data_IF_427093533932
#
_entry.id   IF_427093533932
#
_cell.length_a   1.000
_cell.length_b   1.000
_cell.length_c   1.000
_cell.angle_alpha   90.00
_cell.angle_beta   90.00
_cell.angle_gamma   90.00
#
_symmetry.space_group_name_H-M   'P 1'
#
loop_
_entity.id
_entity.type
_entity.pdbx_description
1 polymer ?
#
# COMPACT_ATOMS: atom_id res chain seq x y z
N UNK A 1 17.80 53.15 -4.97
CA UNK A 1 17.96 52.06 -3.84
C UNK A 1 16.49 51.03 -4.24
N UNK A 2 16.92 49.65 -4.36
CA UNK A 2 16.53 48.53 -4.66
C UNK A 2 15.62 47.87 -3.90
N UNK A 3 14.27 47.71 -3.61
CA UNK A 3 13.95 47.18 -2.90
C UNK A 3 13.52 45.26 -3.75
N UNK A 4 14.09 44.50 -2.89
CA UNK A 4 14.23 43.12 -3.20
C UNK A 4 13.21 42.78 -2.04
N UNK A 5 12.10 41.89 -3.31
CA UNK A 5 10.77 41.18 -2.72
C UNK A 5 11.07 39.91 -2.71
N UNK A 6 10.89 39.30 -1.17
CA UNK A 6 11.16 38.10 -1.20
C UNK A 6 9.72 36.94 -1.59
N UNK A 7 10.06 36.07 -2.34
CA UNK A 7 9.75 34.64 -2.48
C UNK A 7 8.49 34.47 -1.91
N UNK A 8 7.22 35.05 -2.22
CA UNK A 8 6.25 34.45 -1.48
C UNK A 8 5.42 33.09 -2.28
N UNK A 9 6.22 32.56 -3.34
CA UNK A 9 5.38 31.52 -4.15
C UNK A 9 5.95 30.52 -3.78
N UNK A 10 6.98 29.75 -3.23
CA UNK A 10 7.05 28.36 -2.47
C UNK A 10 6.52 28.10 -1.46
N UNK A 11 6.02 29.35 -0.62
CA UNK A 11 5.28 28.72 0.89
C UNK A 11 3.91 27.61 0.60
N UNK A 12 3.07 28.67 -0.81
CA UNK A 12 1.74 28.51 -1.21
C UNK A 12 1.84 27.13 -1.59
N UNK A 13 2.69 26.21 -2.00
CA UNK A 13 2.57 25.45 -2.54
C UNK A 13 2.76 23.87 -1.33
N UNK A 14 3.07 24.21 -0.47
CA UNK A 14 3.86 23.75 0.86
C UNK A 14 2.20 23.36 1.69
N UNK A 15 2.20 24.69 1.67
CA UNK A 15 0.60 24.62 2.92
C UNK A 15 -0.34 23.84 2.07
N UNK A 16 -0.29 24.56 0.74
CA UNK A 16 -1.79 23.54 -0.11
C UNK A 16 -1.65 21.94 -0.56
N UNK A 17 -0.32 21.51 -0.23
CA UNK A 17 -0.27 19.93 -0.20
C UNK A 17 -0.40 19.00 0.86
N UNK A 18 0.02 20.10 2.20
CA UNK A 18 -0.38 19.91 3.62
C UNK A 18 -1.63 20.07 3.66
N UNK A 19 -2.60 21.22 2.88
CA UNK A 19 -3.68 21.10 3.38
C UNK A 19 -4.61 19.73 2.71
N UNK A 20 -4.47 19.59 1.91
CA UNK A 20 -4.34 18.34 0.85
C UNK A 20 -4.06 17.17 1.70
N UNK A 21 -3.34 16.95 2.38
CA UNK A 21 -2.79 15.72 3.23
C UNK A 21 -3.75 15.51 4.10
N UNK A 22 -3.96 16.86 5.12
CA UNK A 22 -5.07 17.25 6.33
C UNK A 22 -6.60 16.72 5.59
N UNK A 23 -6.87 17.14 4.17
CA UNK A 23 -8.13 17.23 4.36
C UNK A 23 -8.65 15.50 3.72
N UNK A 24 -7.67 15.07 3.26
CA UNK A 24 -7.68 13.50 3.03
C UNK A 24 -7.13 13.14 4.04
N UNK A 25 -6.51 13.16 5.48
CA UNK A 25 -6.99 12.27 6.70
C UNK A 25 -8.21 13.27 7.36
N UNK A 26 -8.59 13.78 7.01
CA UNK A 26 -9.88 14.41 7.54
C UNK A 26 -11.37 13.79 7.45
N UNK A 27 -11.40 13.34 5.67
CA UNK A 27 -12.01 12.38 4.96
C UNK A 27 -11.77 10.57 5.68
N UNK A 28 -10.77 10.49 6.26
CA UNK A 28 -10.59 9.12 6.59
C UNK A 28 -11.42 8.96 7.66
N UNK A 29 -12.18 9.89 8.68
CA UNK A 29 -13.25 9.40 9.16
C UNK A 29 -14.73 8.46 9.07
N UNK A 30 -14.43 8.10 7.39
CA UNK A 30 -15.01 6.92 6.84
C UNK A 30 -15.35 6.01 7.42
N UNK A 31 -16.17 4.87 7.48
CA UNK A 31 -16.63 3.19 7.89
C UNK A 31 -15.47 2.61 7.42
N UNK A 32 -14.70 2.02 8.35
CA UNK A 32 -13.32 1.25 8.36
C UNK A 32 -14.22 0.20 7.93
N UNK A 33 -14.11 -0.76 6.96
CA UNK A 33 -14.74 -2.08 6.40
C UNK A 33 -13.87 -2.45 6.54
N UNK A 34 -13.74 -3.70 7.09
CA UNK A 34 -12.73 -4.79 7.51
C UNK A 34 -13.25 -5.92 6.39
N UNK A 35 -12.22 -6.19 5.20
CA UNK A 35 -12.89 -6.93 4.40
C UNK A 35 -12.61 -8.43 4.86
N UNK A 36 -13.10 -9.03 5.57
CA UNK A 36 -13.34 -10.74 5.80
C UNK A 36 -12.09 -10.90 7.06
N UNK A 37 -12.36 -11.05 7.98
CA UNK A 37 -11.65 -12.58 8.74
C UNK A 37 -10.40 -12.26 9.79
N UNK A 38 -9.68 -10.65 9.17
CA UNK A 38 -8.53 -11.13 9.82
C UNK A 38 -8.61 -9.68 10.91
N UNK A 39 -9.32 -9.41 11.66
CA UNK A 39 -9.28 -8.48 12.98
C UNK A 39 -8.01 -8.77 13.76
N UNK A 40 -8.03 -9.99 14.46
CA UNK A 40 -6.95 -10.16 15.08
C UNK A 40 -5.52 -10.39 15.02
N UNK A 41 -5.11 -10.22 13.18
CA UNK A 41 -3.90 -10.16 12.22
C UNK A 41 -3.32 -8.48 12.62
N UNK A 42 -4.72 -7.94 12.33
CA UNK A 42 -4.69 -5.80 12.57
C UNK A 42 -4.35 -6.22 13.81
N UNK A 43 -4.70 -6.30 14.71
CA UNK A 43 -4.63 -6.22 15.82
C UNK A 43 -3.29 -6.03 16.29
N UNK A 44 -2.55 -7.64 15.98
CA UNK A 44 -1.35 -8.08 16.67
C UNK A 44 -0.29 -7.05 15.81
N UNK A 45 -0.24 -6.78 14.00
CA UNK A 45 0.29 -5.76 13.62
C UNK A 45 0.31 -4.16 14.47
N UNK A 46 -0.72 -4.49 15.11
CA UNK A 46 -0.59 -2.95 16.07
C UNK A 46 -0.28 -2.32 17.24
N UNK A 47 0.47 -3.98 17.40
CA UNK A 47 0.56 -4.11 18.88
C UNK A 47 2.26 -4.20 18.88
N UNK A 48 3.20 -4.11 20.08
CA UNK A 48 4.23 -4.69 20.31
C UNK A 48 5.09 -5.55 19.66
N UNK A 49 3.59 -6.74 19.94
CA UNK A 49 4.50 -8.10 18.87
C UNK A 49 4.32 -8.25 17.49
N UNK A 50 3.93 -7.18 16.67
CA UNK A 50 4.23 -6.89 15.82
C UNK A 50 5.63 -7.21 15.13
N UNK A 51 6.06 -7.53 16.01
CA UNK A 51 7.96 -7.53 15.62
C UNK A 51 7.80 -9.27 14.80
N UNK A 52 6.98 -10.07 15.35
CA UNK A 52 6.63 -11.70 14.93
C UNK A 52 6.25 -11.55 13.63
N UNK A 53 5.32 -10.54 13.01
CA UNK A 53 4.91 -10.42 11.90
C UNK A 53 5.57 -9.24 10.82
N UNK A 54 6.20 -8.60 11.21
CA UNK A 54 6.45 -7.37 10.41
C UNK A 54 7.40 -7.92 9.36
N UNK A 55 8.21 -8.27 9.71
CA UNK A 55 8.98 -9.48 8.79
C UNK A 55 8.04 -10.25 7.73
N UNK A 56 6.83 -10.60 8.17
CA UNK A 56 6.14 -11.18 7.45
C UNK A 56 4.96 -10.89 6.75
N UNK A 57 4.09 -9.49 6.94
CA UNK A 57 3.05 -9.07 6.86
C UNK A 57 2.87 -7.40 7.36
N UNK A 58 2.43 -6.60 6.02
CA UNK A 58 2.16 -5.10 6.58
C UNK A 58 0.49 -5.19 6.24
N UNK A 59 0.45 -3.89 7.25
CA UNK A 59 -1.37 -3.02 7.01
C UNK A 59 -0.92 -2.26 5.62
N UNK A 60 -1.71 -2.84 4.51
CA UNK A 60 -2.29 -2.10 3.37
C UNK A 60 -3.27 -0.93 3.71
N UNK A 61 -3.94 -0.05 3.70
CA UNK A 61 -4.96 1.04 3.42
C UNK A 61 -4.89 1.13 1.93
N UNK A 62 -6.38 1.70 1.66
CA UNK A 62 -6.33 2.05 0.37
C UNK A 62 -7.74 2.78 0.28
N UNK A 63 -8.37 3.60 -0.92
CA UNK A 63 -9.85 3.84 -0.68
C UNK A 63 -10.71 3.14 -1.74
N UNK A 64 -11.37 2.28 -1.81
CA UNK A 64 -12.01 1.37 -2.85
C UNK A 64 -13.40 2.06 -3.77
N UNK A 65 -11.91 2.26 -4.99
CA UNK A 65 -12.75 3.28 -5.87
C UNK A 65 -13.98 3.32 -6.07
N UNK A 66 -15.16 2.18 -6.07
CA UNK A 66 -16.16 2.18 -6.90
C UNK A 66 -17.36 2.20 -5.43
N UNK A 67 -16.93 2.21 -4.55
CA UNK A 67 -17.53 2.76 -3.03
C UNK A 67 -16.93 3.79 -1.99
N UNK A 68 -15.92 4.57 -2.57
CA UNK A 68 -15.51 5.68 -1.70
C UNK A 68 -15.00 4.94 -0.28
N UNK A 69 -14.84 3.76 0.22
CA UNK A 69 -14.65 3.95 1.97
C UNK A 69 -13.43 2.92 1.75
N UNK A 70 -13.22 4.09 2.77
CA UNK A 70 -11.43 3.06 3.11
C UNK A 70 -11.08 1.48 3.63
N UNK A 71 -10.59 0.73 3.75
CA UNK A 71 -10.18 -0.77 3.71
C UNK A 71 -8.60 -0.71 4.29
N UNK A 72 -8.39 -1.52 5.11
CA UNK A 72 -7.17 -2.06 5.92
C UNK A 72 -7.45 -3.70 5.98
N UNK A 73 -6.27 -3.94 5.37
CA UNK A 73 -6.07 -5.67 5.45
C UNK A 73 -4.80 -5.66 5.52
N UNK A 74 -4.45 -6.94 6.10
CA UNK A 74 -3.10 -7.29 6.68
C UNK A 74 -2.88 -8.14 5.40
N UNK A 75 -1.80 -7.67 4.41
CA UNK A 75 -1.36 -8.40 3.54
C UNK A 75 0.19 -8.73 3.76
N UNK A 76 0.60 -10.35 3.20
CA UNK A 76 1.97 -10.79 3.11
C UNK A 76 2.76 -10.15 2.00
N UNK A 77 3.88 -9.41 1.86
CA UNK A 77 4.90 -8.73 1.21
C UNK A 77 6.29 -9.09 1.06
N UNK A 78 6.78 -9.28 0.03
CA UNK A 78 8.36 -9.10 -0.08
C UNK A 78 8.99 -7.83 -0.54
N UNK A 79 10.06 -7.29 -0.18
CA UNK A 79 10.56 -5.95 -0.48
C UNK A 79 11.39 -6.08 -1.83
N UNK A 80 11.50 -5.30 -2.33
CA UNK A 80 12.78 -4.78 -3.43
C UNK A 80 12.92 -3.24 -3.61
N UNK A 81 13.76 -2.92 -2.65
CA UNK A 81 14.60 -1.28 -2.88
C UNK A 81 13.58 -0.56 -2.10
N UNK A 82 12.89 -0.11 -3.16
CA UNK A 82 11.53 1.35 -3.04
C UNK A 82 9.98 0.73 -3.38
N UNK A 83 10.22 -0.41 -3.65
CA UNK A 83 8.79 -1.57 -4.20
C UNK A 83 8.49 -2.62 -3.25
N UNK A 84 7.16 -3.07 -2.51
CA UNK A 84 6.87 -3.54 -2.01
C UNK A 84 6.14 -4.93 -3.38
N UNK A 85 6.07 -5.92 -3.20
CA UNK A 85 5.24 -6.61 -3.77
C UNK A 85 4.51 -7.40 -3.29
N UNK A 86 3.14 -8.06 -3.32
CA UNK A 86 2.30 -8.30 -2.46
C UNK A 86 1.13 -9.06 -3.83
N UNK A 87 1.85 -10.52 -2.81
CA UNK A 87 0.24 -11.63 -3.86
C UNK A 87 -0.66 -11.39 -2.81
N UNK A 88 -1.92 -11.59 -3.68
CA UNK A 88 -3.57 -11.70 -3.15
C UNK A 88 -3.83 -13.00 -3.13
N UNK A 89 -3.36 -13.81 -1.96
CA UNK A 89 -3.55 -15.31 -1.63
C UNK A 89 -5.30 -15.40 -2.32
N UNK A 90 -5.55 -16.76 -2.83
CA UNK A 90 -6.87 -16.57 -3.58
C UNK A 90 -6.95 -16.03 -4.62
N UNK A 91 -6.21 -15.43 -5.35
CA UNK A 91 -6.83 -14.34 -6.13
C UNK A 91 -7.62 -14.46 -7.12
N UNK A 92 -8.45 -15.50 -7.28
CA UNK A 92 -9.80 -16.11 -7.87
C UNK A 92 -10.93 -15.12 -6.73
N UNK A 93 -10.96 -15.58 -5.88
CA UNK A 93 -12.02 -15.14 -4.66
C UNK A 93 -11.99 -13.91 -3.71
N UNK A 94 -10.47 -13.19 -3.99
CA UNK A 94 -10.36 -12.17 -3.26
C UNK A 94 -10.62 -11.39 -4.45
N UNK A 95 -11.29 -9.76 -3.82
CA UNK A 95 -11.76 -9.06 -4.99
C UNK A 95 -11.06 -7.68 -4.24
N UNK A 96 -10.14 -7.45 -3.50
CA UNK A 96 -9.39 -6.23 -3.01
C UNK A 96 -8.70 -6.09 -4.08
N UNK A 97 -7.49 -6.84 -4.87
CA UNK A 97 -7.00 -6.32 -5.51
C UNK A 97 -6.94 -5.89 -6.94
N UNK A 98 -8.43 -5.53 -6.86
CA UNK A 98 -9.05 -5.22 -8.12
C UNK A 98 -8.65 -3.49 -8.28
N UNK A 99 -9.15 -3.26 -6.91
CA UNK A 99 -9.04 -1.66 -6.99
C UNK A 99 -8.31 -1.13 -7.21
N UNK A 100 -6.78 -2.00 -7.64
CA UNK A 100 -5.29 -1.34 -8.52
C UNK A 100 -5.00 -1.77 -9.51
N UNK A 101 -6.06 -2.45 -10.23
CA UNK A 101 -6.03 -2.57 -12.01
C UNK A 101 -6.02 -1.13 -12.28
N UNK A 102 -6.53 -0.30 -11.77
CA UNK A 102 -5.87 1.37 -12.29
C UNK A 102 -4.82 1.76 -11.19
N UNK A 103 -3.86 2.52 -11.35
CA UNK A 103 -2.94 2.85 -9.95
C UNK A 103 -3.17 3.97 -9.43
N UNK A 104 -3.59 3.23 -8.14
CA UNK A 104 -3.79 4.31 -6.96
C UNK A 104 -3.18 4.50 -5.88
N UNK A 105 -3.67 5.77 -4.86
CA UNK A 105 -2.51 5.61 -3.69
C UNK A 105 -2.96 4.46 -2.85
N UNK A 106 -1.72 4.08 -1.98
CA UNK A 106 -2.08 3.54 -0.75
C UNK A 106 -1.40 3.73 0.09
N UNK A 107 -1.78 3.06 1.57
CA UNK A 107 -1.04 3.77 3.08
C UNK A 107 -0.08 2.22 3.33
N UNK A 108 0.57 1.81 3.50
CA UNK A 108 1.51 1.01 4.16
C UNK A 108 2.11 0.93 5.40
N UNK A 109 2.36 0.05 6.21
CA UNK A 109 2.34 0.15 7.82
C UNK A 109 4.05 -0.84 7.73
N UNK A 110 4.89 -0.14 7.55
CA UNK A 110 6.11 -0.88 7.79
C UNK A 110 6.68 -0.92 9.21
N UNK A 111 7.33 -1.77 9.66
CA UNK A 111 8.04 -1.48 10.74
C UNK A 111 7.37 -0.46 11.82
N UNK A 112 6.22 -0.19 11.77
CA UNK A 112 5.19 0.68 12.74
C UNK A 112 5.10 1.84 12.15
N UNK A 113 6.03 2.09 11.67
CA UNK A 113 5.75 3.30 10.61
C UNK A 113 4.61 3.59 9.23
N UNK A 114 4.03 4.53 9.19
CA UNK A 114 3.28 4.53 7.87
C UNK A 114 4.07 5.16 6.34
N UNK A 115 4.05 4.73 5.53
CA UNK A 115 4.73 5.10 4.41
C UNK A 115 3.39 5.14 2.80
N UNK A 116 3.29 6.57 2.56
CA UNK A 116 2.61 6.50 1.03
C UNK A 116 3.28 5.58 0.23
N UNK A 117 2.44 5.64 -0.82
CA UNK A 117 2.86 4.95 -2.35
C UNK A 117 1.33 4.98 -3.22
N UNK A 118 2.44 4.49 -4.08
CA UNK A 118 1.04 3.74 -5.48
C UNK A 118 1.11 2.50 -5.84
N UNK A 119 0.09 2.06 -5.56
CA UNK A 119 -0.46 0.68 -6.03
C UNK A 119 -0.72 0.21 -7.02
N UNK A 120 -0.65 -0.64 -7.63
CA UNK A 120 -1.07 -0.94 -9.11
C UNK A 120 -0.90 -2.92 -9.26
N UNK A 121 -1.76 -3.19 -10.25
CA UNK A 121 -1.65 -4.81 -10.32
C UNK A 121 -0.68 -4.94 -11.57
N UNK A 122 0.45 -6.04 -11.33
CA UNK A 122 1.02 -6.59 -12.64
C UNK A 122 0.21 -8.10 -12.68
N UNK A 123 0.06 -8.42 -13.93
CA UNK A 123 -0.92 -9.29 -14.44
C UNK A 123 -0.15 -10.35 -15.46
N UNK A 124 0.25 -11.65 -14.85
CA UNK A 124 1.10 -12.72 -15.46
C UNK A 124 1.57 -12.16 -16.86
N UNK A 125 0.94 -11.67 -17.84
CA UNK A 125 1.24 -11.08 -19.20
C UNK A 125 2.06 -9.74 -19.20
N UNK A 126 2.09 -9.41 -18.55
CA UNK A 126 3.33 -8.02 -17.76
C UNK A 126 4.89 -8.54 -17.72
N UNK A 127 5.57 -7.78 -18.71
CA UNK A 127 6.90 -7.91 -18.49
C UNK A 127 7.47 -7.66 -17.36
N UNK A 128 6.81 -7.28 -16.33
CA UNK A 128 7.88 -6.80 -15.01
C UNK A 128 6.86 -7.78 -14.01
N UNK A 129 6.32 -8.99 -14.43
CA UNK A 129 5.46 -9.52 -13.34
C UNK A 129 6.22 -10.63 -13.25
N UNK A 130 7.48 -11.24 -13.87
CA UNK A 130 8.23 -12.53 -13.50
C UNK A 130 9.15 -12.10 -12.21
N UNK A 131 9.56 -10.60 -12.57
CA UNK A 131 10.50 -10.54 -11.81
C UNK A 131 10.18 -10.12 -10.36
N UNK A 132 8.81 -9.54 -10.36
CA UNK A 132 7.98 -9.38 -9.32
C UNK A 132 7.96 -10.73 -8.61
N UNK A 133 7.57 -11.52 -9.40
CA UNK A 133 7.16 -13.14 -8.83
C UNK A 133 8.78 -13.61 -8.28
N UNK A 134 9.82 -13.10 -8.66
CA UNK A 134 10.88 -13.52 -8.37
C UNK A 134 11.21 -13.22 -6.90
N UNK A 135 11.03 -11.74 -6.55
CA UNK A 135 10.78 -10.88 -5.79
C UNK A 135 10.66 -11.76 -4.24
N UNK A 136 8.88 -11.89 -5.06
CA UNK A 136 8.14 -12.36 -3.92
C UNK A 136 8.53 -14.42 -3.61
N UNK A 137 8.72 -14.79 -4.73
CA UNK A 137 9.26 -16.00 -4.20
C UNK A 137 10.72 -16.40 -3.43
N UNK A 138 11.59 -15.07 -3.63
CA UNK A 138 12.80 -15.23 -2.75
C UNK A 138 12.73 -15.12 -1.64
N UNK A 139 11.74 -14.28 -0.82
CA UNK A 139 11.25 -14.22 0.42
C UNK A 139 10.32 -15.27 0.71
N UNK A 140 9.52 -16.00 0.09
CA UNK A 140 8.67 -16.82 0.44
C UNK A 140 8.88 -18.28 -0.66
N UNK A 141 9.40 -18.87 -0.20
CA UNK A 141 10.00 -20.06 -1.24
C UNK A 141 8.86 -20.98 -1.36
N UNK A 142 7.93 -21.16 0.43
CA UNK A 142 6.90 -22.45 0.31
C UNK A 142 5.63 -22.02 -1.02
N UNK A 143 5.40 -20.38 -1.01
CA UNK A 143 4.34 -19.72 -1.94
C UNK A 143 4.42 -19.73 -3.35
N UNK A 144 6.17 -19.55 -3.85
CA UNK A 144 6.52 -19.19 -4.89
C UNK A 144 5.78 -20.52 -6.38
N UNK A 145 5.41 -21.82 -5.67
CA UNK A 145 4.64 -22.72 -7.02
C UNK A 145 3.26 -22.12 -7.12
N UNK A 146 2.51 -21.29 -6.02
CA UNK A 146 1.17 -21.26 -6.32
C UNK A 146 0.84 -19.81 -6.60
N UNK A 147 1.81 -18.70 -6.44
CA UNK A 147 1.97 -17.78 -7.31
C UNK A 147 1.70 -17.86 -9.03
N UNK A 148 0.40 -18.03 -9.45
CA UNK A 148 0.28 -17.92 -10.86
C UNK A 148 -0.17 -16.73 -11.33
N UNK A 149 -0.91 -16.26 -10.29
CA UNK A 149 -1.98 -15.03 -10.68
C UNK A 149 -1.58 -13.62 -10.50
N UNK A 150 -2.41 -12.11 -10.63
CA UNK A 150 -1.50 -10.62 -10.46
C UNK A 150 -1.17 -10.57 -9.00
N UNK A 151 -0.21 -10.02 -9.14
CA UNK A 151 0.36 -9.51 -7.77
C UNK A 151 0.02 -7.90 -7.88
N UNK A 152 0.48 -7.53 -6.86
CA UNK A 152 0.18 -5.84 -6.44
C UNK A 152 1.54 -5.35 -6.25
N UNK A 153 2.21 -4.33 -7.00
CA UNK A 153 3.06 -3.77 -6.76
C UNK A 153 3.14 -2.17 -6.22
N UNK A 154 3.98 -1.98 -4.85
CA UNK A 154 3.62 -0.78 -4.50
C UNK A 154 4.62 -0.14 -4.36
N UNK A 155 4.93 1.06 -4.99
CA UNK A 155 5.73 2.22 -4.87
C UNK A 155 5.67 3.10 -3.99
N UNK A 156 6.96 2.69 -3.00
CA UNK A 156 6.82 3.53 -1.57
C UNK A 156 7.56 5.28 -2.22
N UNK A 157 6.46 6.28 -1.48
CA UNK A 157 7.16 7.53 -1.97
C UNK A 157 8.77 7.30 -0.85
N UNK A 158 9.61 8.34 -1.10
CA UNK A 158 10.98 8.65 -0.16
C UNK A 158 10.47 9.42 0.60
#
# INVERSE_FOLDING_TARGET
MARQQPDTRVHGVIAALDELRRQAVRRARVHLKMPQGNAIVLAVLRSRAHRLLSGSAIELRYVGRRSGRQYVLPVQYASAGDHLVVWPQHWQRATWWRNFRTPQPATVRLTGRPHEGVARVVDPGDPQWHAARQTYAMRWPRMAPHVTGPLVLISLRP
#
